data_IF_067051775412
#
_entry.id   IF_067051775412
#
_cell.length_a   1.000
_cell.length_b   1.000
_cell.length_c   1.000
_cell.angle_alpha   90.00
_cell.angle_beta   90.00
_cell.angle_gamma   90.00
#
_symmetry.space_group_name_H-M   'P 1'
#
loop_
_entity.id
_entity.type
_entity.pdbx_description
1 polymer ?
#
# COMPACT_ATOMS: atom_id res chain seq x y z
N UNK A 1 9.90 16.98 3.98
CA UNK A 1 10.55 16.02 4.73
C UNK A 1 11.65 15.75 3.62
N UNK A 2 12.95 16.32 3.91
CA UNK A 2 14.20 15.50 3.10
C UNK A 2 14.33 14.51 3.27
N UNK A 3 14.77 14.02 1.65
CA UNK A 3 15.36 12.34 1.40
C UNK A 3 16.56 11.89 2.64
N UNK A 4 17.10 13.28 2.89
CA UNK A 4 18.16 12.50 3.98
C UNK A 4 17.70 11.95 5.13
N UNK A 5 16.71 12.59 5.66
CA UNK A 5 15.88 11.87 7.07
C UNK A 5 15.34 11.17 7.24
N UNK A 6 14.95 10.59 5.94
CA UNK A 6 13.94 9.39 5.02
C UNK A 6 15.35 8.03 5.30
N UNK A 7 16.32 8.62 4.57
CA UNK A 7 17.27 7.51 4.44
C UNK A 7 18.11 6.81 5.88
N UNK A 8 17.93 8.23 6.61
CA UNK A 8 18.18 7.76 7.93
C UNK A 8 17.59 6.96 8.87
N UNK A 9 16.51 7.26 8.71
CA UNK A 9 15.70 6.70 9.57
C UNK A 9 15.50 4.54 9.18
N UNK A 10 15.36 5.08 7.59
CA UNK A 10 15.40 3.68 7.15
C UNK A 10 16.79 2.94 8.03
N UNK A 11 17.55 3.36 7.47
CA UNK A 11 19.27 2.68 7.74
C UNK A 11 18.98 2.47 9.51
N UNK A 12 18.61 3.62 10.06
CA UNK A 12 18.59 3.30 12.10
C UNK A 12 17.51 1.16 12.04
N UNK A 13 16.67 1.17 10.64
CA UNK A 13 16.01 -0.39 10.75
C UNK A 13 16.77 -1.13 9.90
N UNK A 14 17.98 -0.98 9.53
CA UNK A 14 18.84 -1.86 8.43
C UNK A 14 18.13 -1.83 7.27
N UNK A 15 17.24 -1.32 6.50
CA UNK A 15 16.60 -0.99 5.48
C UNK A 15 17.79 -0.32 4.46
N UNK A 16 17.92 -1.16 3.34
CA UNK A 16 18.21 0.22 2.36
C UNK A 16 17.75 0.76 1.11
N UNK A 17 17.88 2.16 1.04
CA UNK A 17 16.68 2.76 0.44
C UNK A 17 17.36 2.77 -1.27
N UNK A 18 16.03 2.26 -2.24
CA UNK A 18 16.92 2.35 -3.23
C UNK A 18 15.90 2.71 -3.85
N UNK A 19 16.40 4.65 -4.88
CA UNK A 19 15.24 5.22 -5.71
C UNK A 19 15.49 4.93 -6.58
N UNK A 20 14.24 4.45 -7.93
CA UNK A 20 14.22 4.44 -9.26
C UNK A 20 14.62 5.35 -9.91
N UNK A 21 15.55 4.67 -10.95
CA UNK A 21 16.05 5.44 -11.99
C UNK A 21 15.12 6.64 -12.26
N UNK A 22 15.37 8.06 -12.78
CA UNK A 22 15.04 9.01 -13.43
C UNK A 22 14.90 8.55 -14.83
N UNK A 23 13.57 9.03 -15.34
CA UNK A 23 12.87 8.77 -16.59
C UNK A 23 12.98 7.26 -17.31
N UNK A 24 13.18 5.93 -16.42
CA UNK A 24 13.07 4.66 -16.74
C UNK A 24 11.47 3.95 -16.38
N UNK A 25 11.00 4.42 -17.56
CA UNK A 25 9.30 4.22 -17.10
C UNK A 25 9.03 2.44 -16.95
N UNK A 26 10.43 1.50 -17.41
CA UNK A 26 9.58 0.10 -16.97
C UNK A 26 10.16 -0.52 -15.98
N UNK A 27 10.60 0.16 -14.69
CA UNK A 27 11.10 0.16 -13.47
C UNK A 27 9.76 0.75 -12.54
N UNK A 28 8.54 1.24 -12.70
CA UNK A 28 7.46 1.57 -12.20
C UNK A 28 6.28 0.71 -12.39
N UNK A 29 6.26 0.11 -13.79
CA UNK A 29 5.53 -0.87 -14.18
C UNK A 29 4.39 -1.50 -13.33
N UNK A 30 5.07 -2.17 -12.26
CA UNK A 30 4.10 -2.83 -11.40
C UNK A 30 3.60 -2.02 -10.73
N UNK A 31 4.18 -0.72 -9.97
CA UNK A 31 3.87 0.19 -9.02
C UNK A 31 2.32 0.98 -9.16
N UNK A 32 2.66 1.61 -10.75
CA UNK A 32 1.59 1.72 -11.81
C UNK A 32 0.20 0.68 -11.75
N UNK A 33 0.27 -0.60 -12.32
CA UNK A 33 -0.49 -1.49 -11.87
C UNK A 33 -1.25 -1.62 -10.97
N UNK A 34 -0.85 -1.75 -9.93
CA UNK A 34 -1.35 -1.58 -8.24
C UNK A 34 -2.02 -0.30 -8.08
N UNK A 35 -1.62 0.39 -8.23
CA UNK A 35 -1.99 2.14 -8.36
C UNK A 35 -3.50 2.24 -8.69
N UNK A 36 -3.44 1.38 -10.37
CA UNK A 36 -4.47 1.34 -10.93
C UNK A 36 -5.42 0.54 -10.67
N UNK A 37 -5.25 -0.91 -10.12
CA UNK A 37 -6.58 -1.39 -9.49
C UNK A 37 -6.86 -0.74 -8.43
N UNK A 38 -6.23 -0.14 -7.50
CA UNK A 38 -6.94 0.17 -6.24
C UNK A 38 -7.74 1.41 -6.62
N UNK A 39 -7.44 2.46 -7.09
CA UNK A 39 -7.63 3.53 -7.69
C UNK A 39 -9.31 3.08 -8.23
N UNK A 40 -9.46 1.92 -9.49
CA UNK A 40 -10.71 1.51 -10.28
C UNK A 40 -11.45 0.54 -8.86
N UNK A 41 -10.82 -0.01 -8.04
CA UNK A 41 -11.71 -0.69 -6.56
C UNK A 41 -12.31 0.61 -5.88
N UNK A 42 -11.43 1.77 -6.11
CA UNK A 42 -12.14 3.10 -5.05
C UNK A 42 -13.14 3.74 -5.73
N UNK A 43 -13.30 4.05 -7.10
CA UNK A 43 -14.29 4.36 -7.79
C UNK A 43 -15.61 3.34 -8.20
N UNK A 44 -15.20 2.46 -8.04
CA UNK A 44 -16.59 1.50 -8.29
C UNK A 44 -17.16 1.69 -6.90
N UNK A 45 -16.33 1.52 -5.89
CA UNK A 45 -16.89 1.53 -4.17
C UNK A 45 -17.58 2.81 -3.90
N UNK A 46 -17.09 3.69 -4.12
CA UNK A 46 -17.66 5.02 -4.09
C UNK A 46 -18.48 5.45 -4.65
N UNK A 47 -18.73 5.17 -6.55
CA UNK A 47 -19.73 5.75 -7.38
C UNK A 47 -19.72 7.46 -7.45
N UNK A 48 -21.38 8.38 -7.07
CA UNK A 48 -21.09 9.16 -6.62
C UNK A 48 -21.29 9.89 -5.45
N UNK A 49 -20.96 9.02 -4.44
CA UNK A 49 -20.68 9.53 -2.85
C UNK A 49 -20.07 10.29 -2.82
N UNK A 50 -20.10 11.17 -1.43
CA UNK A 50 -19.54 11.74 -0.63
C UNK A 50 -19.33 11.07 0.33
N UNK A 51 -17.86 10.59 1.01
CA UNK A 51 -17.82 9.17 2.22
C UNK A 51 -17.24 10.57 2.98
N UNK A 52 -17.68 10.60 4.73
CA UNK A 52 -16.84 10.58 6.11
C UNK A 52 -15.71 10.12 5.59
N UNK A 53 -14.32 10.78 6.80
CA UNK A 53 -12.93 10.62 7.08
C UNK A 53 -13.15 8.93 7.31
N UNK A 54 -14.06 8.46 8.22
CA UNK A 54 -13.63 7.04 9.00
C UNK A 54 -14.15 5.65 7.73
N UNK A 55 -15.29 6.44 7.29
CA UNK A 55 -15.81 5.93 5.54
C UNK A 55 -14.39 5.27 4.69
N UNK A 56 -14.25 6.25 4.28
CA UNK A 56 -12.90 6.27 3.25
C UNK A 56 -11.85 5.05 4.13
N UNK A 57 -11.40 5.31 5.49
CA UNK A 57 -10.38 4.40 5.81
C UNK A 57 -10.81 2.81 5.77
N UNK A 58 -11.96 3.07 6.41
CA UNK A 58 -12.34 1.76 6.25
C UNK A 58 -12.62 0.86 4.52
N UNK A 59 -13.03 1.37 3.88
CA UNK A 59 -13.35 1.75 2.13
C UNK A 59 -12.01 0.96 1.78
N UNK A 60 -10.61 2.04 1.91
CA UNK A 60 -9.33 1.41 1.91
C UNK A 60 -8.64 0.19 2.94
N UNK A 61 -8.83 -0.51 3.71
CA UNK A 61 -8.82 -1.26 4.08
C UNK A 61 -9.18 -3.02 3.57
N UNK A 62 -10.99 -2.60 3.47
CA UNK A 62 -11.92 -3.65 2.77
C UNK A 62 -10.69 -3.85 1.17
N UNK A 63 -10.56 -2.74 0.55
CA UNK A 63 -9.70 -2.53 -1.09
C UNK A 63 -8.28 -3.72 -1.16
N UNK A 64 -7.88 -3.27 0.22
CA UNK A 64 -6.36 -4.22 0.97
C UNK A 64 -6.52 -5.59 0.54
N UNK A 65 -7.29 -5.53 1.25
CA UNK A 65 -7.98 -6.90 2.07
C UNK A 65 -8.15 -7.43 0.41
N UNK A 66 -9.18 -7.55 -0.50
CA UNK A 66 -9.55 -7.72 -1.69
C UNK A 66 -8.03 -7.70 -2.81
N UNK A 67 -7.01 -7.06 -3.06
CA UNK A 67 -5.94 -7.26 -3.04
C UNK A 67 -5.45 -8.04 -2.51
N UNK A 68 -5.03 -8.55 -1.61
CA UNK A 68 -4.02 -9.02 -1.04
C UNK A 68 -4.61 -10.98 -0.83
N UNK A 69 -6.17 -11.40 -1.39
CA UNK A 69 -6.55 -12.19 -1.49
C UNK A 69 -6.49 -12.96 -2.91
N UNK A 70 -5.96 -12.04 -3.54
CA UNK A 70 -5.67 -12.12 -5.27
C UNK A 70 -4.81 -11.90 -5.88
N UNK A 71 -3.69 -12.35 -5.02
CA UNK A 71 -2.37 -11.75 -6.02
C UNK A 71 -2.22 -11.67 -7.33
N UNK A 72 -1.86 -10.61 -7.88
CA UNK A 72 -1.46 -10.52 -9.17
C UNK A 72 0.19 -11.22 -9.85
N UNK A 73 0.96 -11.63 -8.45
CA UNK A 73 1.82 -12.44 -9.15
C UNK A 73 2.09 -13.30 -7.86
N UNK A 74 2.38 -15.04 -8.49
CA UNK A 74 2.20 -15.97 -7.44
C UNK A 74 3.55 -15.60 -6.34
N UNK A 75 3.11 -16.38 -5.45
CA UNK A 75 3.90 -15.86 -3.78
C UNK A 75 4.87 -15.92 -3.14
N UNK A 76 5.91 -16.06 -4.75
CA UNK A 76 7.47 -15.74 -4.64
C UNK A 76 8.35 -14.39 -4.39
N UNK A 77 7.25 -13.25 -4.42
CA UNK A 77 7.78 -12.23 -4.05
C UNK A 77 7.77 -11.49 -2.97
N UNK A 78 8.17 -10.64 -2.15
CA UNK A 78 8.39 -9.47 -0.99
C UNK A 78 6.97 -9.18 -0.63
N UNK A 79 6.13 -8.79 -1.58
CA UNK A 79 4.91 -8.40 -1.56
C UNK A 79 3.65 -8.65 -0.47
N UNK A 80 3.85 -10.21 0.34
CA UNK A 80 2.87 -10.70 1.38
C UNK A 80 3.70 -10.06 2.63
N UNK A 81 5.07 -9.41 2.99
CA UNK A 81 5.34 -9.00 3.97
C UNK A 81 4.91 -7.79 4.28
N UNK A 82 4.84 -6.39 3.52
CA UNK A 82 4.33 -5.30 3.54
C UNK A 82 2.91 -5.12 4.19
N UNK A 83 2.20 -6.04 3.54
CA UNK A 83 0.62 -6.50 3.87
C UNK A 83 0.20 -6.92 5.14
N UNK A 84 0.95 -7.61 5.24
CA UNK A 84 1.13 -8.15 7.02
C UNK A 84 1.46 -7.34 7.87
N UNK A 85 2.91 -6.44 7.60
CA UNK A 85 3.10 -5.32 8.64
C UNK A 85 2.15 -4.50 8.71
N UNK A 86 1.07 -4.00 7.50
CA UNK A 86 0.08 -3.30 8.17
C UNK A 86 -0.89 -3.51 8.40
N UNK A 87 -1.56 -4.70 8.40
CA UNK A 87 -2.76 -5.55 8.97
C UNK A 87 -2.52 -5.76 10.55
N UNK A 88 -0.87 -6.11 11.30
CA UNK A 88 -0.51 -6.13 12.34
C UNK A 88 -0.74 -4.73 12.81
N UNK A 89 -0.61 -3.12 12.31
CA UNK A 89 -0.77 -1.73 13.08
C UNK A 89 -2.36 -1.42 12.97
N UNK A 90 -3.45 -2.27 11.79
CA UNK A 90 -4.62 -1.99 12.06
C UNK A 90 -5.22 -3.14 13.17
N UNK A 91 -4.80 -4.33 13.21
CA UNK A 91 -5.07 -4.83 13.76
C UNK A 91 -5.58 -5.09 15.36
N UNK A 92 -4.11 -4.10 16.06
CA UNK A 92 -4.04 -3.13 17.30
C UNK A 92 -5.63 -2.84 17.84
N UNK A 93 -5.75 -1.80 16.43
CA UNK A 93 -6.85 -1.05 16.68
C UNK A 93 -8.29 -1.34 16.99
N UNK A 94 -8.33 -3.03 16.76
CA UNK A 94 -9.46 -3.67 17.13
C UNK A 94 -9.62 -4.35 18.13
N UNK A 95 -8.41 -4.33 18.99
CA UNK A 95 -8.32 -5.09 20.29
C UNK A 95 -8.60 -4.10 21.32
N UNK A 96 -8.05 -2.86 21.44
CA UNK A 96 -8.71 -1.91 22.12
C UNK A 96 -9.97 -0.71 21.89
N UNK A 97 -10.72 -1.67 21.43
CA UNK A 97 -11.78 -0.99 21.44
C UNK A 97 -13.25 -2.03 21.99
#
# INVERSE_FOLDING_TARGET
MTQVKVSNFLAKGGMTWKNIIPKAPWQGGIYERLIGLTKNALRRAIGRKFLAERELVTLIAEVEGILNTRPLTPILTIASLYVQLILSCLTLRSIYL
#
